data_IF_129738187332
#
_entry.id   IF_129738187332
#
_cell.length_a   1.000
_cell.length_b   1.000
_cell.length_c   1.000
_cell.angle_alpha   90.00
_cell.angle_beta   90.00
_cell.angle_gamma   90.00
#
_symmetry.space_group_name_H-M   'P 1'
#
loop_
_entity.id
_entity.type
_entity.pdbx_description
1 polymer ?
#
# COMPACT_ATOMS: atom_id res chain seq x y z
N UNK A 1 10.77 -8.85 -37.72
CA UNK A 1 11.22 -8.89 -36.54
C UNK A 1 9.94 -8.57 -35.42
N UNK A 2 9.64 -9.14 -34.77
CA UNK A 2 8.07 -8.59 -33.85
C UNK A 2 9.14 -7.74 -32.63
N UNK A 3 8.83 -6.89 -32.59
CA UNK A 3 9.02 -5.59 -31.67
C UNK A 3 8.14 -6.38 -30.47
N UNK A 4 9.62 -6.27 -29.57
CA UNK A 4 8.97 -6.87 -27.74
C UNK A 4 8.71 -5.53 -27.16
N UNK A 5 7.29 -5.48 -26.90
CA UNK A 5 6.26 -4.32 -26.56
C UNK A 5 7.30 -3.66 -25.07
N UNK A 6 8.56 -2.89 -24.55
CA UNK A 6 8.94 -2.33 -23.93
C UNK A 6 7.90 -2.29 -22.78
N UNK A 7 7.78 -2.82 -21.62
CA UNK A 7 6.82 -2.48 -20.82
C UNK A 7 7.47 -1.90 -19.58
N UNK A 8 7.06 -0.58 -19.59
CA UNK A 8 7.70 0.44 -18.91
C UNK A 8 6.93 0.06 -17.59
N UNK A 9 7.25 -0.35 -15.93
CA UNK A 9 7.00 -0.63 -15.07
C UNK A 9 7.03 0.98 -14.33
N UNK A 10 5.99 1.44 -14.12
CA UNK A 10 6.39 2.65 -12.98
C UNK A 10 6.27 2.20 -11.67
N UNK A 11 7.48 2.95 -10.83
CA UNK A 11 7.56 2.62 -9.07
C UNK A 11 6.69 3.33 -8.71
N UNK A 12 5.75 2.15 -7.58
CA UNK A 12 4.30 2.25 -7.26
C UNK A 12 5.22 2.04 -5.60
N UNK A 13 5.02 2.64 -4.53
CA UNK A 13 4.75 3.61 -3.14
C UNK A 13 3.38 3.15 -2.52
N UNK A 14 3.37 2.06 -1.40
CA UNK A 14 2.23 2.43 -0.56
C UNK A 14 2.84 2.65 1.01
N UNK A 15 2.14 3.73 1.80
CA UNK A 15 3.06 3.93 2.62
C UNK A 15 1.30 3.37 4.32
N UNK A 16 1.71 2.91 5.07
CA UNK A 16 0.52 2.95 6.34
C UNK A 16 0.73 4.53 7.18
N UNK A 17 -0.71 4.94 7.31
CA UNK A 17 -0.64 6.16 7.65
C UNK A 17 -1.52 5.89 9.10
N UNK A 18 -1.50 6.36 10.10
CA UNK A 18 -2.59 6.90 11.51
C UNK A 18 -2.73 8.44 11.40
N UNK A 19 -4.09 8.82 11.19
CA UNK A 19 -4.59 9.99 11.70
C UNK A 19 -3.73 10.92 10.27
N UNK A 20 -3.97 10.50 9.23
CA UNK A 20 -3.17 11.02 8.05
C UNK A 20 -2.23 11.49 8.49
N UNK A 21 -0.88 10.86 9.19
CA UNK A 21 -0.12 10.69 9.15
C UNK A 21 1.12 9.64 9.07
N UNK A 22 1.92 9.39 8.42
CA UNK A 22 2.83 8.10 7.77
C UNK A 22 3.68 7.52 8.65
N UNK A 23 2.73 6.41 9.35
CA UNK A 23 4.17 5.46 10.08
C UNK A 23 5.49 5.57 9.72
N UNK A 24 6.42 6.03 10.71
CA UNK A 24 7.53 5.41 9.81
C UNK A 24 7.86 3.91 9.62
N UNK A 25 8.62 3.95 8.78
CA UNK A 25 9.14 2.72 8.48
C UNK A 25 8.40 1.64 7.66
N UNK A 26 6.96 2.28 7.42
CA UNK A 26 5.78 1.56 6.63
C UNK A 26 6.19 1.29 5.42
N UNK A 27 6.65 2.67 4.60
CA UNK A 27 6.56 2.88 3.08
C UNK A 27 7.46 1.48 2.38
N UNK A 28 6.55 1.15 1.29
CA UNK A 28 7.26 -0.18 0.74
C UNK A 28 7.08 0.15 -0.66
N UNK A 29 8.23 -0.13 -1.84
CA UNK A 29 8.13 0.01 -2.59
C UNK A 29 8.17 -1.11 -3.60
N UNK A 30 7.62 -1.25 -5.08
CA UNK A 30 7.81 -2.16 -5.67
C UNK A 30 7.04 -1.73 -7.30
N UNK A 31 7.95 -2.26 -7.94
CA UNK A 31 8.07 -2.58 -9.66
C UNK A 31 7.66 -4.10 -10.41
N UNK A 32 5.94 -3.85 -10.06
CA UNK A 32 5.31 -5.08 -10.36
C UNK A 32 4.50 -4.09 -11.43
N UNK A 33 4.03 -4.86 -12.62
CA UNK A 33 2.85 -4.39 -13.41
C UNK A 33 1.49 -4.98 -13.25
N UNK A 34 1.60 -6.09 -12.41
CA UNK A 34 0.78 -6.72 -11.76
C UNK A 34 1.14 -7.73 -10.96
N UNK A 35 -0.31 -8.40 -9.82
CA UNK A 35 0.48 -9.12 -8.90
C UNK A 35 -0.42 -9.02 -7.26
N UNK A 36 -0.11 -9.81 -6.49
CA UNK A 36 -0.57 -9.47 -5.36
C UNK A 36 -0.13 -9.01 -4.40
N UNK A 37 -0.03 -7.94 -3.75
CA UNK A 37 0.91 -7.28 -3.02
C UNK A 37 0.01 -7.58 -1.45
N UNK A 38 0.94 -8.32 -0.18
CA UNK A 38 0.26 -8.58 1.05
C UNK A 38 1.23 -7.36 1.77
N UNK A 39 0.86 -6.52 2.69
CA UNK A 39 1.14 -5.70 3.37
C UNK A 39 0.07 -6.28 4.64
N UNK A 40 1.42 -6.04 5.70
CA UNK A 40 1.76 -6.40 6.72
C UNK A 40 2.04 -5.24 7.65
N UNK A 41 1.41 -4.15 8.72
CA UNK A 41 1.85 -3.42 9.58
C UNK A 41 1.71 -3.57 10.82
N UNK A 42 2.14 -3.59 11.95
CA UNK A 42 2.01 -3.46 13.27
C UNK A 42 1.98 -1.76 14.09
N UNK A 43 0.55 -1.19 14.42
CA UNK A 43 0.15 0.01 14.31
C UNK A 43 -0.81 -0.11 15.70
N UNK A 44 0.38 0.92 16.49
CA UNK A 44 -0.42 0.99 18.19
C UNK A 44 -1.77 2.15 18.09
N UNK A 45 -2.77 1.68 18.06
CA UNK A 45 -3.90 2.93 17.99
C UNK A 45 -4.40 2.87 19.62
N UNK A 46 -4.41 4.08 19.92
CA UNK A 46 -4.57 4.73 21.21
C UNK A 46 -5.74 4.95 21.58
N UNK A 47 -6.87 5.47 20.83
CA UNK A 47 -7.91 5.85 21.04
C UNK A 47 -9.03 5.44 19.65
N UNK A 48 -10.03 5.56 19.54
CA UNK A 48 -11.06 4.66 18.84
C UNK A 48 -11.21 5.49 17.55
N UNK A 49 -11.29 7.21 17.52
CA UNK A 49 -11.29 7.97 16.42
C UNK A 49 -9.67 8.12 15.79
N UNK A 50 -8.44 7.61 16.08
CA UNK A 50 -7.72 7.43 14.90
C UNK A 50 -7.66 5.96 13.67
N UNK A 51 -7.97 6.84 12.83
CA UNK A 51 -7.86 6.00 11.43
C UNK A 51 -6.85 5.24 11.40
N UNK A 52 -6.42 4.06 11.18
CA UNK A 52 -5.53 3.17 10.10
C UNK A 52 -5.87 3.72 8.76
N UNK A 53 -4.97 4.38 7.73
CA UNK A 53 -5.22 4.47 6.54
C UNK A 53 -3.74 3.89 5.32
N UNK A 54 -4.21 2.70 4.65
CA UNK A 54 -3.21 2.77 3.54
C UNK A 54 -3.29 3.59 2.38
N UNK A 55 -1.84 4.42 2.05
CA UNK A 55 -2.51 5.29 0.75
C UNK A 55 -1.10 4.31 -0.18
N UNK A 56 -2.04 4.57 -1.38
CA UNK A 56 -0.86 4.29 -2.89
C UNK A 56 -0.33 5.57 -3.38
N UNK A 57 0.89 5.59 -3.85
CA UNK A 57 0.98 6.44 -4.28
C UNK A 57 1.70 6.38 -5.72
N UNK A 58 0.87 6.55 -6.90
CA UNK A 58 1.34 6.09 -8.08
C UNK A 58 2.62 7.26 -8.79
N UNK A 59 3.71 7.22 -9.47
CA UNK A 59 4.39 8.38 -9.47
C UNK A 59 3.72 8.67 -11.18
N UNK A 60 3.50 7.76 -11.55
CA UNK A 60 2.89 7.70 -12.75
C UNK A 60 1.39 7.02 -13.51
N UNK A 61 0.86 7.42 -14.39
CA UNK A 61 -0.69 6.52 -14.66
C UNK A 61 -1.30 6.64 -13.30
N UNK A 62 -1.86 5.31 -13.50
CA UNK A 62 -3.60 4.72 -13.00
C UNK A 62 -3.08 3.35 -12.66
N UNK A 63 -3.07 2.74 -11.12
CA UNK A 63 -3.15 1.76 -10.80
C UNK A 63 -4.56 1.14 -10.04
N UNK A 64 -4.90 0.03 -11.07
CA UNK A 64 -6.27 -0.45 -10.45
C UNK A 64 -5.83 -1.24 -8.93
N UNK A 65 -6.40 -1.26 -8.13
CA UNK A 65 -6.59 -1.74 -6.80
C UNK A 65 -7.83 -2.83 -6.77
N UNK A 66 -7.63 -3.89 -6.93
CA UNK A 66 -8.66 -5.30 -7.17
C UNK A 66 -8.56 -6.00 -5.88
N UNK A 67 -9.85 -6.66 -5.62
CA UNK A 67 -9.64 -7.50 -4.66
C UNK A 67 -9.24 -7.01 -3.54
N UNK A 68 -9.55 -6.19 -2.63
CA UNK A 68 -9.01 -5.39 -1.37
C UNK A 68 -9.57 -6.22 -0.24
N UNK A 69 -8.95 -7.10 0.78
CA UNK A 69 -9.40 -7.65 2.09
C UNK A 69 -8.69 -6.83 2.84
N UNK A 70 -8.89 -5.96 4.12
CA UNK A 70 -8.68 -5.52 5.17
C UNK A 70 -9.02 -6.59 6.56
N UNK A 71 -8.21 -6.85 7.38
CA UNK A 71 -8.31 -7.65 8.15
C UNK A 71 -7.79 -6.46 9.48
N UNK A 72 -8.32 -6.14 10.27
CA UNK A 72 -7.92 -5.72 11.81
C UNK A 72 -7.81 -6.60 12.35
N UNK A 73 -6.58 -7.05 12.98
CA UNK A 73 -6.08 -7.83 14.30
C UNK A 73 -6.09 -6.48 15.41
N UNK A 74 -7.64 -6.80 16.48
CA UNK A 74 -6.79 -5.56 17.45
C UNK A 74 -6.50 -6.92 18.77
N UNK A 75 -5.48 -6.85 19.48
CA UNK A 75 -5.42 -7.06 20.17
C UNK A 75 -5.86 -6.17 21.78
N UNK A 76 -7.11 -6.85 22.32
CA UNK A 76 -7.68 -5.79 22.66
C UNK A 76 -6.69 -6.40 24.62
N UNK A 77 -7.33 -5.98 25.79
CA UNK A 77 -7.16 -5.87 26.69
C UNK A 77 -6.60 -7.24 27.48
#
# INVERSE_FOLDING_TARGET
TKQSDIVTVSPSVYSVYQNGIEVPGSARFFNIISGAVSIQAMITVTTENNPVEIKWNVKSGEAALENRTFTLIRNGY
#
